data_IF_826987333106
#
_entry.id   IF_826987333106
#
_cell.length_a   1.000
_cell.length_b   1.000
_cell.length_c   1.000
_cell.angle_alpha   90.00
_cell.angle_beta   90.00
_cell.angle_gamma   90.00
#
_symmetry.space_group_name_H-M   'P 1'
#
loop_
_entity.id
_entity.type
_entity.pdbx_description
1 polymer ?
#
# COMPACT_ATOMS: atom_id res chain seq x y z
N UNK A 1 -0.09 9.05 3.38
CA UNK A 1 -0.52 10.44 1.68
C UNK A 1 -1.68 11.10 2.27
N UNK A 2 -1.94 11.71 1.99
CA UNK A 2 -3.45 12.56 2.45
C UNK A 2 -4.26 12.90 0.72
N UNK A 3 -3.30 12.76 -0.25
CA UNK A 3 -4.38 13.31 -1.18
C UNK A 3 -4.80 12.08 -1.81
N UNK A 4 -4.98 10.75 -1.85
CA UNK A 4 -5.76 9.78 -1.84
C UNK A 4 -6.57 9.96 -1.10
N UNK A 5 -6.44 9.86 0.18
CA UNK A 5 -7.29 10.63 1.31
C UNK A 5 -8.53 11.49 1.18
N UNK A 6 -8.40 12.48 0.43
CA UNK A 6 -9.02 13.66 -0.09
C UNK A 6 -9.77 13.51 -1.47
N UNK A 7 -9.64 12.29 -2.09
CA UNK A 7 -10.07 12.24 -3.34
C UNK A 7 -10.75 10.69 -3.84
N UNK A 8 -11.24 10.13 -2.38
CA UNK A 8 -11.68 8.60 -2.55
C UNK A 8 -12.39 8.26 -3.91
N UNK A 9 -12.99 9.18 -4.66
CA UNK A 9 -13.92 9.09 -6.04
C UNK A 9 -12.55 8.64 -7.22
N UNK A 10 -11.76 9.08 -7.63
CA UNK A 10 -10.54 8.94 -7.68
C UNK A 10 -10.21 7.68 -7.83
N UNK A 11 -10.35 6.82 -6.55
CA UNK A 11 -10.17 5.30 -6.06
C UNK A 11 -10.75 4.41 -6.75
N UNK A 12 -12.19 5.12 -6.94
CA UNK A 12 -13.23 4.14 -7.64
C UNK A 12 -12.94 3.78 -9.05
N UNK A 13 -12.91 5.39 -9.89
CA UNK A 13 -12.42 5.02 -10.98
C UNK A 13 -11.17 4.43 -11.28
N UNK A 14 -10.33 4.01 -10.91
CA UNK A 14 -8.87 3.35 -11.17
C UNK A 14 -9.47 1.83 -11.06
N UNK A 15 -10.39 1.89 -9.82
CA UNK A 15 -10.48 0.29 -9.19
C UNK A 15 -11.60 -0.68 -9.93
N UNK A 16 -12.67 -0.07 -10.31
CA UNK A 16 -13.99 -0.65 -10.91
C UNK A 16 -14.53 -1.70 -9.48
N UNK A 17 -13.94 -2.17 -8.58
CA UNK A 17 -14.48 -2.85 -7.54
C UNK A 17 -13.32 -2.69 -5.92
N UNK A 18 -14.28 -2.72 -5.14
CA UNK A 18 -13.57 -2.34 -3.58
C UNK A 18 -12.88 -3.73 -3.17
N UNK A 19 -12.05 -4.15 -3.48
CA UNK A 19 -10.95 -5.02 -2.92
C UNK A 19 -10.46 -5.12 -1.41
N UNK A 20 -10.53 -5.75 -0.82
CA UNK A 20 -10.03 -6.28 0.78
C UNK A 20 -8.47 -5.69 0.36
N UNK A 21 -8.04 -5.74 1.55
CA UNK A 21 -6.14 -5.58 1.41
C UNK A 21 -5.72 -7.11 1.41
N UNK A 22 -5.95 -8.22 1.78
CA UNK A 22 -6.01 -9.41 1.36
C UNK A 22 -6.34 -9.85 -0.03
N UNK A 23 -7.38 -9.37 -0.69
CA UNK A 23 -7.76 -9.52 -2.32
C UNK A 23 -6.42 -8.58 -2.78
N UNK A 24 -6.45 -7.19 -2.51
CA UNK A 24 -5.36 -6.69 -2.97
C UNK A 24 -3.94 -6.78 -3.12
N UNK A 25 -3.43 -7.55 -1.65
CA UNK A 25 -2.51 -8.38 -1.59
C UNK A 25 -2.01 -9.77 -1.94
N UNK A 26 -3.28 -10.04 -1.91
CA UNK A 26 -3.02 -11.79 -2.53
C UNK A 26 -2.77 -12.52 -1.34
N UNK A 27 -3.06 -11.90 -0.11
CA UNK A 27 -2.29 -12.37 1.09
C UNK A 27 -3.43 -12.52 2.48
N UNK A 28 -3.47 -14.21 2.78
CA UNK A 28 -4.49 -14.37 3.20
C UNK A 28 -4.34 -14.02 5.28
N UNK A 29 -2.85 -13.63 5.32
CA UNK A 29 -2.52 -13.14 6.52
C UNK A 29 -2.18 -11.73 6.87
N UNK A 30 -2.50 -10.37 7.65
CA UNK A 30 -1.90 -9.72 7.74
C UNK A 30 -1.93 -9.01 8.93
N UNK A 31 -0.52 -9.05 9.82
CA UNK A 31 -0.77 -8.81 11.10
C UNK A 31 -1.61 -7.25 11.95
N UNK A 32 -2.13 -7.64 12.52
CA UNK A 32 -3.21 -6.63 13.01
C UNK A 32 -4.26 -5.92 12.69
N UNK A 33 -4.36 -7.04 11.26
CA UNK A 33 -5.45 -6.70 10.75
C UNK A 33 -6.39 -8.00 10.10
N UNK A 34 -7.68 -7.82 9.89
CA UNK A 34 -8.24 -8.90 8.88
C UNK A 34 -8.21 -8.58 7.75
N UNK A 35 -7.90 -9.85 6.95
CA UNK A 35 -7.96 -9.78 5.78
C UNK A 35 -9.20 -8.93 4.72
N UNK A 36 -10.30 -9.07 5.60
CA UNK A 36 -11.48 -7.98 4.90
C UNK A 36 -11.46 -6.67 5.11
N UNK A 37 -10.31 -6.52 5.92
CA UNK A 37 -10.03 -4.70 6.46
C UNK A 37 -9.97 -3.51 4.68
N UNK A 38 -11.00 -2.99 4.69
CA UNK A 38 -10.76 -1.97 3.37
C UNK A 38 -8.94 -1.41 3.40
N UNK A 39 -9.47 -0.97 1.96
CA UNK A 39 -7.85 -0.25 1.15
C UNK A 39 -7.67 1.23 2.26
N UNK A 40 -8.92 1.31 2.60
CA UNK A 40 -9.09 2.80 3.21
C UNK A 40 -9.10 3.16 4.73
N UNK A 41 -9.57 1.50 5.32
CA UNK A 41 -8.80 1.49 7.09
C UNK A 41 -7.09 1.06 6.85
N UNK A 42 -6.59 0.99 6.29
CA UNK A 42 -5.28 0.42 6.33
C UNK A 42 -4.19 1.22 5.93
N UNK A 43 -4.93 2.66 4.55
CA UNK A 43 -4.27 3.80 4.87
C UNK A 43 -4.61 4.84 6.19
N UNK A 44 -5.30 4.59 6.56
CA UNK A 44 -6.09 5.19 7.60
C UNK A 44 -5.33 4.47 8.93
N UNK A 45 -4.81 3.57 9.27
CA UNK A 45 -4.27 3.46 9.86
C UNK A 45 -3.04 4.38 10.98
N UNK A 46 -3.21 4.26 12.21
CA UNK A 46 -2.92 5.38 13.00
C UNK A 46 -1.71 4.48 13.99
N UNK A 47 -1.23 3.53 13.61
CA UNK A 47 0.30 2.44 14.25
C UNK A 47 1.36 3.54 13.67
N UNK A 48 2.18 3.24 15.27
CA UNK A 48 3.59 4.18 14.51
C UNK A 48 4.55 3.20 14.88
N UNK A 49 4.67 1.74 14.15
CA UNK A 49 5.18 0.25 14.13
C UNK A 49 5.22 0.59 12.44
N UNK A 50 6.72 -0.40 12.53
CA UNK A 50 7.22 -0.87 10.63
C UNK A 50 5.97 -1.44 10.01
N UNK A 51 5.09 -1.92 10.67
CA UNK A 51 3.68 -2.22 9.93
C UNK A 51 2.55 -1.73 9.74
N UNK A 52 2.14 -0.82 10.43
CA UNK A 52 1.79 0.66 10.39
C UNK A 52 2.34 1.58 8.94
N UNK A 53 3.69 1.51 8.88
CA UNK A 53 4.00 2.65 8.11
C UNK A 53 4.11 2.26 6.57
N UNK A 54 4.15 0.65 6.68
CA UNK A 54 3.77 -0.17 5.52
C UNK A 54 2.49 -0.50 4.69
N UNK A 55 1.55 -0.45 6.12
CA UNK A 55 0.25 -1.08 5.50
C UNK A 55 -0.18 1.05 4.71
N UNK A 56 0.51 2.10 5.46
CA UNK A 56 0.19 3.19 4.95
C UNK A 56 0.81 3.58 2.98
N UNK A 57 1.93 3.33 3.18
CA UNK A 57 3.28 3.42 2.21
C UNK A 57 2.61 2.47 1.26
N UNK A 58 2.49 1.42 1.31
CA UNK A 58 2.32 0.17 0.47
C UNK A 58 1.39 -0.52 -0.05
N UNK A 59 0.07 0.72 0.95
CA UNK A 59 -1.30 0.80 -0.25
C UNK A 59 -1.19 1.96 -0.94
N UNK A 60 -0.88 3.26 -0.62
CA UNK A 60 -0.63 4.47 -1.53
C UNK A 60 0.69 4.03 -2.90
N UNK A 61 1.23 3.08 -2.52
CA UNK A 61 2.32 2.61 -3.66
C UNK A 61 1.97 1.59 -4.23
N UNK A 62 0.80 0.78 -4.04
CA UNK A 62 -0.34 -0.02 -4.69
C UNK A 62 -1.22 1.27 -5.90
N UNK A 63 -1.94 2.38 -5.05
CA UNK A 63 -2.82 3.05 -5.67
C UNK A 63 -2.12 3.45 -6.76
N UNK A 64 -1.06 4.34 -6.42
CA UNK A 64 0.32 5.05 -7.58
C UNK A 64 0.19 3.67 -8.41
N UNK A 65 0.67 2.67 -8.55
CA UNK A 65 1.26 1.81 -9.34
C UNK A 65 -0.02 1.70 -10.54
N UNK A 66 -0.74 1.65 -10.17
CA UNK A 66 -2.61 1.38 -11.08
C UNK A 66 -2.75 2.52 -11.58
N UNK A 67 -2.82 3.95 -11.07
CA UNK A 67 -3.67 4.82 -11.76
C UNK A 67 -2.11 5.61 -12.28
N UNK A 68 -1.16 5.32 -12.00
CA UNK A 68 0.32 5.89 -12.42
C UNK A 68 1.17 4.94 -13.59
N UNK A 69 0.87 3.98 -13.82
CA UNK A 69 1.42 2.85 -14.00
C UNK A 69 2.99 3.56 -15.34
N UNK A 70 2.79 4.35 -15.66
CA UNK A 70 3.94 4.52 -17.06
C UNK A 70 4.59 5.56 -16.10
N UNK A 71 4.21 6.17 -15.35
CA UNK A 71 5.62 6.74 -14.58
C UNK A 71 5.74 6.41 -13.07
N UNK A 72 5.46 5.54 -12.68
CA UNK A 72 5.35 4.83 -11.20
C UNK A 72 6.68 3.93 -11.36
N UNK A 73 7.44 3.68 -10.39
CA UNK A 73 8.67 3.65 -10.50
C UNK A 73 8.33 1.59 -10.34
N UNK A 74 7.32 1.15 -9.60
CA UNK A 74 7.68 -0.21 -9.41
C UNK A 74 5.74 -0.19 -10.17
N UNK A 75 6.10 -2.48 -11.04
CA UNK A 75 4.88 -2.31 -11.42
C UNK A 75 3.95 -2.96 -10.44
N UNK A 76 2.45 -3.18 -10.35
CA UNK A 76 1.60 -3.54 -9.50
C UNK A 76 1.84 -4.83 -8.57
N UNK A 77 2.42 -5.53 -9.70
CA UNK A 77 3.12 -7.39 -8.89
C UNK A 77 4.24 -6.68 -7.98
N UNK A 78 5.38 -5.94 -8.02
CA UNK A 78 6.59 -5.65 -7.62
C UNK A 78 5.61 -4.62 -6.23
N UNK A 79 4.61 -4.23 -6.03
CA UNK A 79 4.36 -3.80 -5.10
C UNK A 79 3.90 -5.06 -4.02
N UNK A 80 2.97 -5.77 -5.03
CA UNK A 80 2.83 -6.85 -4.33
C UNK A 80 3.42 -7.30 -3.28
N UNK A 81 4.21 -8.04 -4.38
CA UNK A 81 5.61 -9.18 -4.02
C UNK A 81 6.46 -8.58 -2.74
N UNK A 82 6.78 -7.07 -2.76
CA UNK A 82 7.32 -6.50 -2.10
C UNK A 82 7.11 -5.95 -0.44
N UNK A 83 5.85 -6.01 -0.55
CA UNK A 83 4.86 -5.94 0.43
C UNK A 83 4.66 -7.15 1.04
N UNK A 84 4.41 -8.25 0.41
CA UNK A 84 4.21 -9.73 1.40
C UNK A 84 5.38 -9.73 2.07
N UNK A 85 6.66 -9.96 1.35
CA UNK A 85 8.08 -10.06 1.61
C UNK A 85 8.17 -8.93 3.11
N UNK A 86 7.59 -7.88 3.06
CA UNK A 86 7.96 -6.98 4.34
C UNK A 86 7.43 -7.70 5.11
N UNK A 87 6.16 -8.43 5.23
CA UNK A 87 5.31 -8.70 6.20
C UNK A 87 6.08 -9.66 7.40
N UNK A 88 7.48 -10.54 7.09
CA UNK A 88 7.88 -11.26 7.88
C UNK A 88 8.95 -10.73 8.82
N UNK A 89 8.72 -9.18 9.18
CA UNK A 89 9.30 -8.56 10.24
C UNK A 89 8.51 -7.16 10.17
N UNK A 90 8.94 -7.00 11.66
CA UNK A 90 8.28 -5.46 12.03
C UNK A 90 9.66 -4.12 11.14
N UNK A 91 10.85 -4.76 11.36
CA UNK A 91 12.00 -3.84 10.63
C UNK A 91 12.23 -4.46 9.36
N UNK A 92 11.76 -5.79 8.61
CA UNK A 92 11.65 -5.44 6.97
C UNK A 92 10.45 -4.72 6.74
N UNK A 93 9.23 -4.56 7.36
CA UNK A 93 8.03 -3.91 7.27
C UNK A 93 8.42 -2.24 6.98
N UNK A 94 9.34 -2.01 7.78
CA UNK A 94 9.75 -0.05 8.12
C UNK A 94 10.60 -0.15 7.31
N UNK A 95 11.69 -0.97 6.41
CA UNK A 95 12.20 -0.95 5.24
C UNK A 95 11.85 -0.93 3.93
N UNK A 96 11.33 -1.63 3.89
CA UNK A 96 10.20 -1.58 2.66
C UNK A 96 9.18 -0.24 2.55
N UNK A 97 8.52 -0.36 3.54
CA UNK A 97 8.01 1.10 3.71
C UNK A 97 8.43 2.52 2.99
N UNK A 98 10.36 2.41 3.77
CA UNK A 98 10.83 3.61 3.39
C UNK A 98 11.02 3.67 1.96
N UNK A 99 10.95 3.02 1.05
CA UNK A 99 11.26 3.08 -0.03
C UNK A 99 9.76 3.23 -0.69
N UNK A 100 9.00 2.18 -0.11
CA UNK A 100 7.50 3.09 -0.68
C UNK A 100 7.43 4.34 -0.86
N UNK A 101 7.70 4.73 0.69
CA UNK A 101 7.50 6.07 0.52
C UNK A 101 8.32 7.14 -0.61
N UNK A 102 9.77 6.43 -0.52
CA UNK A 102 10.46 7.77 -1.42
C UNK A 102 9.95 6.95 -3.23
N UNK A 103 9.14 6.55 -3.29
CA UNK A 103 8.55 6.08 -4.69
C UNK A 103 7.55 6.79 -4.92
N UNK A 104 6.41 6.91 -3.85
CA UNK A 104 5.30 7.71 -3.57
C UNK A 104 5.43 9.49 -3.73
N UNK A 105 6.75 9.53 -3.18
CA UNK A 105 6.69 11.26 -3.26
C UNK A 105 7.53 11.13 -3.92
N UNK A 106 7.85 10.72 -5.32
CA UNK A 106 8.62 10.92 -6.94
C UNK A 106 10.04 10.91 -6.46
N UNK A 107 10.27 10.58 -5.29
CA UNK A 107 12.47 11.03 -5.24
C UNK A 107 13.09 9.32 -5.55
N UNK A 108 12.73 8.63 -5.88
CA UNK A 108 13.45 7.29 -6.66
C UNK A 108 13.99 8.09 -8.15
N UNK A 109 15.49 8.26 -7.71
CA UNK A 109 16.29 8.36 -8.77
C UNK A 109 16.95 7.19 -9.44
#
# INVERSE_FOLDING_TARGET
>A
CRYWKTHPGLIFAVFGWWGTIGSAFNTPNIPGYSPNTSLLQALSNTRTDGYGDLYREGTAALLNSMAHSASYPYSTAQVRDGFTAALSSNSSAAAQAKLYKMANEGRVN
#
